data_IF_345880108688
#
_entry.id   IF_345880108688
#
_cell.length_a   1.000
_cell.length_b   1.000
_cell.length_c   1.000
_cell.angle_alpha   90.00
_cell.angle_beta   90.00
_cell.angle_gamma   90.00
#
_symmetry.space_group_name_H-M   'P 1'
#
loop_
_entity.id
_entity.type
_entity.pdbx_description
1 polymer ?
#
# COMPACT_ATOMS: atom_id res chain seq x y z
N UNK A 1 8.22 -70.64 19.63
CA UNK A 1 9.23 -69.24 20.18
C UNK A 1 8.77 -67.91 19.26
N UNK A 2 7.93 -67.56 18.91
CA UNK A 2 7.92 -65.96 19.31
C UNK A 2 8.01 -65.18 18.04
N UNK A 3 6.85 -64.92 17.67
CA UNK A 3 6.64 -63.78 16.53
C UNK A 3 5.99 -62.40 17.15
N UNK A 4 6.54 -62.44 18.18
CA UNK A 4 5.79 -61.09 18.53
C UNK A 4 7.32 -59.88 18.59
N UNK A 5 8.31 -60.16 18.59
CA UNK A 5 9.31 -59.36 17.97
C UNK A 5 9.45 -58.99 16.88
N UNK A 6 8.97 -59.52 16.10
CA UNK A 6 8.81 -58.97 14.33
C UNK A 6 7.72 -57.34 14.01
N UNK A 7 7.31 -57.71 15.11
CA UNK A 7 5.64 -56.91 14.82
C UNK A 7 5.98 -55.49 15.82
N UNK A 8 7.25 -55.12 16.44
CA UNK A 8 7.27 -54.37 17.46
C UNK A 8 8.08 -53.23 16.68
N UNK A 9 8.87 -53.98 15.69
CA UNK A 9 10.25 -52.57 15.09
C UNK A 9 9.00 -52.11 13.78
N UNK A 10 8.07 -52.42 13.32
CA UNK A 10 7.51 -52.10 12.05
C UNK A 10 6.35 -50.70 12.79
N UNK A 11 5.88 -50.06 14.20
CA UNK A 11 5.17 -49.21 14.52
C UNK A 11 5.94 -48.05 15.13
N UNK A 12 7.50 -47.73 14.93
CA UNK A 12 8.63 -47.32 15.27
C UNK A 12 8.73 -45.93 13.82
N UNK A 13 7.85 -46.31 12.85
CA UNK A 13 8.85 -46.13 11.80
C UNK A 13 8.31 -44.97 10.74
N UNK A 14 6.50 -44.63 11.52
CA UNK A 14 5.77 -43.64 11.09
C UNK A 14 5.73 -42.41 11.43
N UNK A 15 6.06 -41.84 12.54
CA UNK A 15 6.35 -40.38 13.28
C UNK A 15 7.82 -39.50 12.94
N UNK A 16 8.02 -39.59 12.01
CA UNK A 16 9.09 -38.39 11.81
C UNK A 16 8.73 -37.68 10.79
N UNK A 17 7.62 -37.44 10.17
CA UNK A 17 6.87 -36.79 9.33
C UNK A 17 6.14 -35.50 9.90
N UNK A 18 6.55 -34.86 10.97
CA UNK A 18 5.85 -34.16 11.14
C UNK A 18 6.96 -32.64 12.23
N UNK A 19 7.36 -31.55 11.51
CA UNK A 19 7.98 -30.47 11.95
C UNK A 19 8.93 -29.91 11.19
N UNK A 20 8.63 -29.56 9.51
CA UNK A 20 9.53 -28.45 8.62
C UNK A 20 8.94 -26.97 9.24
N UNK A 21 9.67 -26.23 10.55
CA UNK A 21 9.41 -24.89 10.94
C UNK A 21 8.90 -23.82 9.78
N UNK A 22 8.18 -24.02 8.99
CA UNK A 22 7.59 -22.67 8.11
C UNK A 22 8.24 -21.83 8.73
N UNK A 23 9.42 -21.22 8.22
CA UNK A 23 10.17 -20.12 8.25
C UNK A 23 9.47 -19.21 7.97
N UNK A 24 8.31 -18.00 8.60
CA UNK A 24 7.39 -17.47 8.20
C UNK A 24 8.94 -15.90 7.78
N UNK A 25 9.67 -16.14 6.37
CA UNK A 25 10.62 -15.07 6.53
C UNK A 25 9.77 -14.28 6.62
N UNK A 26 9.52 -13.18 7.21
CA UNK A 26 9.13 -11.83 7.54
C UNK A 26 9.56 -10.61 5.55
N UNK A 27 8.64 -10.76 5.11
CA UNK A 27 9.50 -10.55 3.84
C UNK A 27 9.33 -8.61 3.77
N UNK A 28 10.73 -8.41 3.87
CA UNK A 28 10.63 -6.45 3.88
C UNK A 28 11.01 -5.76 2.51
N UNK A 29 9.86 -4.85 2.54
CA UNK A 29 9.96 -4.02 1.32
C UNK A 29 11.10 -3.31 1.43
N UNK A 30 12.25 -3.13 0.80
CA UNK A 30 12.84 -2.21 1.17
C UNK A 30 12.92 -0.51 0.91
N UNK A 31 13.70 0.47 1.04
CA UNK A 31 13.47 2.16 1.42
C UNK A 31 13.22 1.91 -0.33
N UNK A 32 13.15 3.06 -1.38
CA UNK A 32 13.23 3.56 -2.30
C UNK A 32 12.11 3.49 -3.14
N UNK A 33 11.49 1.50 -2.58
CA UNK A 33 10.04 1.02 -3.50
C UNK A 33 9.32 1.61 -3.99
N UNK A 34 9.04 2.25 -4.98
CA UNK A 34 7.53 2.63 -5.72
C UNK A 34 6.51 1.64 -5.26
N UNK A 35 5.55 2.59 -4.79
CA UNK A 35 4.16 1.86 -4.69
C UNK A 35 3.29 2.73 -5.76
N UNK A 36 2.30 2.36 -6.51
CA UNK A 36 1.44 2.60 -7.13
C UNK A 36 -0.04 2.94 -6.44
N UNK A 37 -0.94 3.56 -6.19
CA UNK A 37 -1.66 3.60 -5.31
C UNK A 37 -2.98 4.17 -6.35
N UNK A 38 -4.35 3.04 -6.49
CA UNK A 38 -5.31 4.23 -7.05
C UNK A 38 -6.79 4.75 -5.65
N UNK A 39 -7.02 5.71 -5.78
CA UNK A 39 -7.81 6.41 -4.76
C UNK A 39 -8.85 5.23 -5.25
N UNK A 40 -10.32 5.15 -4.48
CA UNK A 40 -11.22 4.49 -4.31
C UNK A 40 -12.42 5.36 -3.95
N UNK A 41 -12.23 7.13 -3.65
CA UNK A 41 -13.04 7.82 -3.57
C UNK A 41 -12.55 9.15 -4.57
N UNK A 42 -12.97 10.22 -4.88
CA UNK A 42 -12.53 11.28 -5.34
C UNK A 42 -12.18 12.24 -4.23
N UNK A 43 -11.18 13.47 -4.37
CA UNK A 43 -10.63 13.67 -3.33
C UNK A 43 -10.87 15.18 -4.19
N UNK A 44 -11.55 16.10 -3.22
CA UNK A 44 -11.48 17.75 -3.71
C UNK A 44 -10.29 18.75 -3.16
N UNK A 45 -9.99 19.28 -3.95
CA UNK A 45 -8.43 20.37 -3.58
C UNK A 45 -9.03 21.39 -2.43
N UNK A 46 -10.22 21.05 -2.05
CA UNK A 46 -10.31 21.83 -0.54
C UNK A 46 -10.63 20.66 0.05
N UNK A 47 -10.12 19.57 0.71
CA UNK A 47 -10.11 18.71 1.74
C UNK A 47 -9.55 19.50 2.83
N UNK A 48 -9.73 19.31 4.07
CA UNK A 48 -8.99 19.17 5.42
C UNK A 48 -7.91 18.28 5.24
N UNK A 49 -6.49 19.10 5.94
CA UNK A 49 -5.23 18.48 5.97
C UNK A 49 -5.61 17.79 7.32
N UNK A 50 -4.93 16.27 6.92
CA UNK A 50 -5.35 15.05 7.64
C UNK A 50 -6.19 14.57 7.75
N UNK A 51 -7.40 14.87 6.59
CA UNK A 51 -8.07 14.26 5.78
C UNK A 51 -7.76 12.80 5.07
N UNK A 52 -8.39 11.73 5.70
CA UNK A 52 -7.83 10.46 5.04
C UNK A 52 -8.31 9.51 4.12
N UNK A 53 -8.49 9.19 2.86
CA UNK A 53 -8.91 8.52 2.11
C UNK A 53 -8.87 6.98 1.90
N UNK A 54 -9.65 6.42 1.29
CA UNK A 54 -9.53 4.95 1.42
C UNK A 54 -8.98 4.69 -0.15
N UNK A 55 -8.04 3.68 -0.08
CA UNK A 55 -6.94 3.59 -1.60
C UNK A 55 -6.59 2.40 -1.96
N UNK A 56 -5.96 1.21 -2.77
CA UNK A 56 -5.61 0.20 -2.96
C UNK A 56 -3.97 0.63 -3.52
N UNK A 57 -3.97 -0.59 -3.57
CA UNK A 57 -2.99 -1.15 -4.27
C UNK A 57 -3.12 -1.13 -6.13
N UNK A 58 -2.40 -0.30 -6.88
CA UNK A 58 -2.60 -0.28 -8.48
C UNK A 58 -1.94 -1.54 -9.52
N UNK A 59 -1.23 -1.95 -8.84
CA UNK A 59 -0.16 -3.13 -9.48
C UNK A 59 0.41 -3.97 -8.10
N UNK A 60 0.92 -5.43 -8.07
CA UNK A 60 1.45 -6.03 -7.09
C UNK A 60 2.85 -5.27 -7.09
N UNK A 61 3.35 -5.26 -5.95
CA UNK A 61 4.79 -5.63 -5.40
C UNK A 61 5.59 -6.45 -5.49
N UNK A 62 6.89 -6.61 -6.35
CA UNK A 62 7.20 -7.46 -6.47
C UNK A 62 9.16 -7.11 -5.00
N UNK A 63 9.64 -7.92 -4.75
CA UNK A 63 10.67 -8.22 -3.78
C UNK A 63 11.79 -9.38 -4.62
N UNK A 64 12.75 -9.15 -5.18
CA UNK A 64 13.39 -10.14 -5.01
C UNK A 64 12.73 -11.45 -6.26
N UNK A 65 11.95 -11.23 -7.14
CA UNK A 65 11.19 -11.97 -7.93
C UNK A 65 9.49 -12.54 -7.38
N UNK A 66 9.30 -12.28 -6.27
CA UNK A 66 8.28 -12.96 -5.49
C UNK A 66 7.23 -11.48 -5.44
N UNK A 67 5.80 -11.50 -5.43
CA UNK A 67 4.79 -10.98 -5.13
C UNK A 67 4.70 -11.41 -3.66
N UNK A 68 4.67 -9.86 -2.76
CA UNK A 68 4.78 -9.36 -1.06
C UNK A 68 3.55 -8.32 -0.68
N UNK A 69 3.26 -7.68 -1.69
CA UNK A 69 2.07 -7.25 -1.34
C UNK A 69 0.88 -7.60 -3.09
N UNK A 70 -0.24 -7.87 -3.09
CA UNK A 70 -0.60 -7.88 -4.22
C UNK A 70 -1.45 -6.40 -4.60
N UNK A 71 -2.18 -6.40 -6.03
CA UNK A 71 -2.84 -5.41 -6.37
C UNK A 71 -4.04 -5.71 -5.72
N UNK A 72 -4.51 -4.05 -5.02
CA UNK A 72 -6.06 -4.75 -4.47
C UNK A 72 -5.92 -4.26 -3.06
N UNK A 73 -4.90 -4.39 -2.46
CA UNK A 73 -4.09 -4.33 -1.25
C UNK A 73 -4.75 -3.04 -0.58
N UNK A 74 -5.84 -2.83 0.40
CA UNK A 74 -5.90 -1.91 0.68
C UNK A 74 -4.99 -0.45 1.33
N UNK A 75 -5.35 0.24 1.22
CA UNK A 75 -4.40 1.42 1.80
C UNK A 75 -4.64 3.04 2.02
N UNK A 76 -4.19 3.54 2.90
CA UNK A 76 -4.66 4.88 3.26
C UNK A 76 -4.16 6.53 3.07
N UNK A 77 -4.65 6.83 2.36
CA UNK A 77 -3.91 8.51 1.64
C UNK A 77 -4.54 9.20 2.98
N UNK A 78 -3.44 10.57 2.89
CA UNK A 78 -3.62 11.37 4.29
C UNK A 78 -3.31 12.61 3.32
N UNK A 79 -4.62 13.64 2.99
CA UNK A 79 -4.62 15.23 2.73
C UNK A 79 -3.02 15.89 3.48
N UNK A 80 -1.88 16.01 2.81
CA UNK A 80 -0.74 16.55 3.49
C UNK A 80 -0.81 18.36 3.17
N UNK A 81 -1.68 18.77 2.40
CA UNK A 81 -1.84 20.18 1.83
C UNK A 81 -2.94 20.12 1.17
N UNK A 82 -3.78 21.49 1.25
CA UNK A 82 -4.78 21.45 0.28
C UNK A 82 -5.29 22.86 0.06
N UNK A 83 -5.74 23.89 -0.93
CA UNK A 83 -5.99 25.06 -0.88
C UNK A 83 -7.60 25.17 0.65
N UNK A 84 -7.96 24.23 0.56
CA UNK A 84 -8.68 24.80 2.14
C UNK A 84 -8.10 25.10 3.30
N UNK A 85 -6.57 25.38 3.31
CA UNK A 85 -5.77 25.51 4.46
C UNK A 85 -5.91 26.83 4.33
N UNK A 86 -6.34 27.91 5.42
CA UNK A 86 -6.59 29.31 5.27
C UNK A 86 -5.27 29.83 5.66
N UNK A 87 -4.41 28.97 6.03
CA UNK A 87 -3.08 29.41 6.32
C UNK A 87 -1.54 29.39 5.26
N UNK A 88 -2.58 28.24 4.31
CA UNK A 88 -1.08 27.79 3.08
C UNK A 88 -2.31 27.84 1.99
N UNK A 89 -1.80 28.80 0.93
CA UNK A 89 -2.84 28.49 -0.34
C UNK A 89 -1.68 27.49 -0.75
N UNK A 90 -1.62 26.45 -0.73
CA UNK A 90 -0.85 25.34 -1.39
C UNK A 90 -1.60 24.45 -2.10
N UNK A 91 -1.00 23.59 -3.43
CA UNK A 91 -1.57 22.74 -3.98
C UNK A 91 -2.34 21.41 -3.14
N UNK A 92 -3.19 20.72 -3.34
CA UNK A 92 -3.37 19.52 -3.06
C UNK A 92 -2.51 18.31 -3.11
N UNK A 93 -2.09 18.28 -1.75
CA UNK A 93 -0.77 17.11 -1.37
C UNK A 93 -1.15 15.89 -0.96
N UNK A 94 -0.96 14.95 -0.89
CA UNK A 94 -1.04 13.83 -0.69
C UNK A 94 0.10 12.45 -0.02
N UNK A 95 -0.24 11.93 0.73
CA UNK A 95 0.71 11.32 1.07
C UNK A 95 -0.04 9.59 1.70
N UNK A 96 0.95 8.89 1.90
CA UNK A 96 0.64 7.64 2.24
C UNK A 96 0.71 7.40 3.54
N UNK A 97 -0.43 6.76 4.07
CA UNK A 97 -0.28 6.68 5.73
C UNK A 97 -0.01 5.23 6.19
N UNK A 98 -0.69 4.58 5.33
CA UNK A 98 -0.84 3.66 5.90
C UNK A 98 -0.97 2.24 5.26
N UNK A 99 -0.65 0.99 4.85
CA UNK A 99 -1.07 -0.22 4.24
C UNK A 99 -1.52 -1.27 4.94
N UNK A 100 -2.69 -1.50 4.57
CA UNK A 100 -3.72 -3.11 5.55
C UNK A 100 -3.05 -4.41 4.89
N UNK A 101 -2.04 -5.06 5.63
CA UNK A 101 -1.67 -6.12 5.35
C UNK A 101 -2.11 -7.54 6.48
N UNK A 102 -2.79 -8.24 6.30
CA UNK A 102 -3.76 -9.35 6.62
C UNK A 102 -4.27 -8.76 8.11
N UNK A 103 -5.19 -7.98 7.37
CA UNK A 103 -5.90 -7.27 8.45
C UNK A 103 -4.99 -6.74 9.64
N UNK A 104 -3.69 -6.05 9.77
CA UNK A 104 -3.39 -5.15 10.32
C UNK A 104 -2.99 -4.00 9.51
N UNK A 105 -3.03 -2.98 10.34
CA UNK A 105 -2.86 -1.59 10.14
C UNK A 105 -1.17 -0.99 9.84
N UNK A 106 -0.42 -1.24 8.94
CA UNK A 106 0.97 -0.86 8.92
C UNK A 106 1.45 0.41 8.63
N UNK A 107 1.89 1.49 9.60
CA UNK A 107 2.40 2.72 9.60
C UNK A 107 3.52 2.74 8.23
N UNK A 108 3.26 4.06 6.82
CA UNK A 108 4.28 4.13 6.61
C UNK A 108 4.75 5.34 6.01
N UNK A 109 5.56 5.68 5.67
CA UNK A 109 6.90 6.60 5.26
C UNK A 109 7.25 7.02 4.13
N UNK A 110 6.97 7.92 3.51
CA UNK A 110 7.01 7.68 2.18
C UNK A 110 8.52 9.30 1.87
N UNK A 111 8.90 9.61 1.03
CA UNK A 111 10.26 10.47 0.74
C UNK A 111 9.66 11.68 0.63
N UNK A 112 8.34 11.73 0.34
CA UNK A 112 8.14 12.98 0.18
C UNK A 112 6.28 12.73 -0.20
N UNK A 113 5.32 14.14 0.23
CA UNK A 113 4.00 14.36 -0.69
C UNK A 113 3.75 14.00 -2.01
N UNK A 114 2.69 13.67 -2.68
CA UNK A 114 2.44 13.37 -3.86
C UNK A 114 1.30 14.74 -4.49
N UNK A 115 2.02 15.68 -4.97
CA UNK A 115 1.37 16.80 -5.50
C UNK A 115 0.03 15.97 -6.89
N UNK A 116 -1.21 16.52 -6.29
CA UNK A 116 -2.00 16.14 -7.49
C UNK A 116 -2.06 17.60 -8.53
N UNK A 117 -2.04 17.16 -9.37
CA UNK A 117 -1.90 18.25 -10.56
C UNK A 117 -3.45 19.33 -10.86
N UNK A 118 -3.46 19.73 -10.82
CA UNK A 118 -5.07 20.61 -11.20
C UNK A 118 -5.37 19.87 -12.84
N UNK A 119 -6.62 19.74 -13.06
CA UNK A 119 -7.73 19.52 -14.33
C UNK A 119 -7.49 20.50 -15.00
N UNK A 120 -6.11 21.03 -16.12
CA UNK A 120 -6.94 21.70 -17.00
C UNK A 120 -7.45 21.21 -17.51
N UNK A 121 -9.06 22.55 -18.11
CA UNK A 121 -10.24 22.18 -18.62
C UNK A 121 -10.23 23.50 -19.52
N UNK A 122 -9.87 23.00 -20.27
CA UNK A 122 -9.52 24.05 -21.96
C UNK A 122 -10.79 24.12 -22.70
N UNK A 123 -11.30 25.52 -21.95
CA UNK A 123 -12.70 25.93 -22.64
C UNK A 123 -12.02 27.05 -23.93
N UNK A 124 -12.85 26.85 -25.33
CA UNK A 124 -12.57 27.76 -26.14
C UNK A 124 -11.01 27.89 -26.53
N UNK A 125 -9.79 27.05 -26.38
CA UNK A 125 -8.55 27.12 -26.41
C UNK A 125 -7.40 27.89 -25.67
N UNK A 126 -8.56 28.81 -24.44
CA UNK A 126 -7.98 28.93 -23.28
C UNK A 126 -7.80 28.07 -22.25
N UNK A 127 -6.78 27.34 -21.35
CA UNK A 127 -6.29 27.06 -20.33
C UNK A 127 -6.98 27.04 -19.28
N UNK A 128 -7.84 27.17 -18.60
CA UNK A 128 -8.34 27.59 -17.45
C UNK A 128 -7.93 26.73 -16.26
N UNK A 129 -6.57 27.10 -15.14
CA UNK A 129 -6.54 26.91 -14.19
C UNK A 129 -7.27 27.11 -13.51
N UNK A 130 -8.21 25.86 -12.68
CA UNK A 130 -9.49 26.00 -11.73
C UNK A 130 -8.60 25.65 -10.52
N UNK A 131 -8.54 26.84 -9.87
CA UNK A 131 -8.13 26.39 -8.44
C UNK A 131 -9.18 25.47 -7.81
N UNK A 132 -10.20 25.27 -8.08
CA UNK A 132 -11.09 24.02 -7.41
C UNK A 132 -10.90 23.21 -8.29
N UNK A 133 -10.25 22.03 -7.97
CA UNK A 133 -10.50 20.34 -8.78
C UNK A 133 -11.23 19.58 -7.95
N UNK A 134 -11.54 18.62 -8.82
CA UNK A 134 -11.88 17.02 -8.25
C UNK A 134 -11.34 16.13 -8.71
N UNK A 135 -10.48 15.34 -8.03
CA UNK A 135 -9.57 14.41 -8.66
C UNK A 135 -10.51 12.93 -8.45
N UNK A 136 -11.29 12.50 -9.51
CA UNK A 136 -11.55 11.43 -9.64
C UNK A 136 -11.69 10.05 -9.14
N UNK A 137 -12.65 8.97 -8.52
CA UNK A 137 -11.71 7.77 -8.04
C UNK A 137 -11.09 7.37 -9.32
N UNK A 138 -10.40 6.40 -9.03
CA UNK A 138 -9.19 5.78 -9.70
C UNK A 138 -8.41 6.73 -10.25
N UNK A 139 -7.68 8.09 -9.27
CA UNK A 139 -6.46 8.61 -9.71
C UNK A 139 -5.42 7.83 -9.20
N UNK A 140 -4.78 7.28 -10.20
CA UNK A 140 -3.22 6.91 -9.67
C UNK A 140 -2.40 7.93 -8.79
N UNK A 141 -1.72 7.48 -8.23
CA UNK A 141 -0.81 8.64 -7.37
C UNK A 141 0.74 7.61 -7.26
N UNK A 142 1.84 7.99 -7.36
CA UNK A 142 3.27 7.11 -7.11
C UNK A 142 3.45 7.54 -5.66
N UNK A 143 4.02 6.44 -4.61
CA UNK A 143 4.55 7.08 -3.66
C UNK A 143 6.01 6.24 -3.30
N UNK A 144 7.08 7.03 -3.01
CA UNK A 144 8.46 6.42 -3.19
C UNK A 144 8.35 5.66 -1.25
N UNK A 145 8.75 4.75 -1.33
CA UNK A 145 8.95 4.11 0.80
C UNK A 145 10.54 5.14 0.92
N UNK A 146 10.53 5.58 1.87
CA UNK A 146 10.96 6.30 2.71
C UNK A 146 11.91 5.46 3.75
N UNK A 147 11.35 4.33 4.21
CA UNK A 147 12.23 3.30 5.54
C UNK A 147 11.73 2.25 4.48
N UNK A 148 12.51 1.35 4.53
CA UNK A 148 11.82 -0.43 4.66
C UNK A 148 10.86 -0.51 5.58
N UNK A 149 9.70 -1.53 4.51
CA UNK A 149 8.36 -1.84 5.52
C UNK A 149 8.89 -3.42 5.86
N UNK A 150 8.19 -3.74 6.72
CA UNK A 150 8.19 -5.08 7.30
C UNK A 150 6.77 -5.64 7.18
N UNK A 151 6.60 -7.03 6.84
CA UNK A 151 5.07 -7.33 6.59
C UNK A 151 4.78 -8.48 7.26
#
# INVERSE_FOLDING_TARGET
MNNYHKQLFLLISVCIWAAMPSSSSAATIPAGTTLVVRTLTSISSRERVGRTFKAELDRDVVVNGHIVLPAGTPVSVVVASSLGDVRRSSALTVDLNAISIHGRTVETKTTGAYELQPRTTTKRGVAVYGRDSIHPHGTRVAFRLAKPLNL
#
